data_IF_881657924351
#
_entry.id   IF_881657924351
#
_cell.length_a   1.000
_cell.length_b   1.000
_cell.length_c   1.000
_cell.angle_alpha   90.00
_cell.angle_beta   90.00
_cell.angle_gamma   90.00
#
_symmetry.space_group_name_H-M   'P 1'
#
loop_
_entity.id
_entity.type
_entity.pdbx_description
1 polymer ?
#
# COMPACT_ATOMS: atom_id res chain seq x y z
N UNK A 1 0.09 -8.30 -5.74
CA UNK A 1 -0.56 -7.23 -5.73
C UNK A 1 -1.89 -7.26 -6.54
N UNK A 2 -3.13 -8.04 -7.19
CA UNK A 2 -4.05 -8.03 -8.16
C UNK A 2 -4.03 -6.51 -8.61
N UNK A 3 -3.91 -6.06 -10.15
CA UNK A 3 -4.36 -5.14 -10.80
C UNK A 3 -3.42 -3.56 -10.06
N UNK A 4 -2.77 -4.29 -8.95
CA UNK A 4 -2.24 -2.49 -8.34
C UNK A 4 -1.58 -1.72 -9.68
N UNK A 5 -0.63 -2.11 -10.41
CA UNK A 5 -0.02 -1.51 -11.23
C UNK A 5 -1.44 -0.22 -11.91
N UNK A 6 -2.23 -0.87 -12.14
CA UNK A 6 -3.17 0.16 -12.85
C UNK A 6 -3.90 1.12 -11.70
N UNK A 7 -3.97 1.21 -10.52
CA UNK A 7 -4.29 1.81 -9.71
C UNK A 7 -3.19 2.58 -9.51
N UNK A 8 -2.05 2.26 -9.48
CA UNK A 8 -0.78 3.42 -9.39
C UNK A 8 -0.63 3.88 -10.75
N UNK A 9 -0.65 3.47 -12.09
CA UNK A 9 -0.60 4.09 -13.28
C UNK A 9 -1.42 5.55 -13.25
N UNK A 10 -2.45 5.57 -12.59
CA UNK A 10 -3.46 7.18 -12.15
C UNK A 10 -2.96 7.70 -11.58
N UNK A 11 -2.05 7.62 -10.32
CA UNK A 11 -1.31 8.23 -9.13
C UNK A 11 -0.04 8.13 -10.13
N UNK A 12 0.62 7.86 -10.69
CA UNK A 12 2.43 8.13 -10.75
C UNK A 12 2.55 9.62 -11.51
N UNK A 13 1.97 10.27 -12.05
CA UNK A 13 1.63 11.60 -12.21
C UNK A 13 2.38 12.52 -11.07
N UNK A 14 1.28 11.96 -10.57
CA UNK A 14 1.11 12.78 -8.49
C UNK A 14 2.98 12.78 -8.03
N UNK A 15 3.95 11.67 -8.36
CA UNK A 15 5.03 11.87 -7.86
C UNK A 15 5.94 11.50 -8.90
N UNK A 16 6.04 12.72 -9.82
CA UNK A 16 7.22 12.89 -10.78
C UNK A 16 7.47 14.17 -10.66
N UNK A 17 9.05 14.33 -10.82
CA UNK A 17 10.05 15.31 -10.55
C UNK A 17 9.04 17.23 -10.75
N UNK A 18 8.36 16.45 -12.19
CA UNK A 18 7.54 17.72 -12.87
C UNK A 18 6.29 18.28 -11.52
N UNK A 19 5.60 17.18 -10.98
CA UNK A 19 4.88 17.44 -9.78
C UNK A 19 5.06 18.64 -8.67
N UNK A 20 6.70 18.09 -8.42
CA UNK A 20 7.34 18.97 -7.15
C UNK A 20 7.59 20.86 -7.86
N UNK A 21 7.58 20.87 -8.99
CA UNK A 21 7.16 22.12 -9.34
C UNK A 21 5.77 22.75 -9.75
N UNK A 22 4.64 21.81 -10.31
CA UNK A 22 3.55 21.89 -10.77
C UNK A 22 2.93 20.57 -10.50
N UNK A 23 2.43 20.91 -8.83
CA UNK A 23 1.20 19.73 -8.61
C UNK A 23 0.14 19.75 -9.00
N UNK A 24 -0.20 18.47 -9.49
CA UNK A 24 -1.62 18.08 -10.58
C UNK A 24 -2.62 18.26 -9.55
N UNK A 25 -3.66 18.96 -10.10
CA UNK A 25 -5.01 18.75 -8.95
C UNK A 25 -5.27 17.38 -8.60
N UNK A 26 -5.43 17.46 -7.54
CA UNK A 26 -6.39 16.05 -6.86
C UNK A 26 -7.82 16.14 -7.05
N UNK A 27 -7.83 14.64 -7.71
CA UNK A 27 -9.41 14.57 -8.24
C UNK A 27 -9.85 13.68 -7.64
N UNK A 28 -11.10 13.18 -7.93
CA UNK A 28 -11.98 12.20 -6.91
C UNK A 28 -11.69 10.93 -7.52
N UNK A 29 -11.24 10.99 -9.09
CA UNK A 29 -10.20 9.36 -9.73
C UNK A 29 -9.16 9.41 -9.00
N UNK A 30 -8.21 9.88 -7.95
CA UNK A 30 -7.11 10.04 -7.69
C UNK A 30 -7.64 9.06 -5.84
N UNK A 31 -8.30 10.08 -5.92
CA UNK A 31 -9.28 9.39 -4.18
C UNK A 31 -9.78 7.75 -4.49
N UNK A 32 -10.64 8.13 -5.29
CA UNK A 32 -11.00 6.25 -5.61
C UNK A 32 -10.08 5.06 -6.34
N UNK A 33 -8.89 5.33 -6.76
CA UNK A 33 -7.70 4.51 -7.07
C UNK A 33 -7.15 4.45 -5.70
N UNK A 34 -6.99 5.49 -4.73
CA UNK A 34 -6.36 5.66 -3.39
C UNK A 34 -6.80 4.74 -2.60
N UNK A 35 -8.26 4.55 -2.38
CA UNK A 35 -9.10 3.48 -1.39
C UNK A 35 -8.88 2.39 -2.19
N UNK A 36 -9.20 1.91 -3.76
CA UNK A 36 -9.12 1.01 -3.95
C UNK A 36 -7.73 0.07 -3.35
N UNK A 37 -6.41 0.62 -3.41
CA UNK A 37 -5.31 0.44 -2.91
C UNK A 37 -5.37 0.09 -1.80
N UNK A 38 -5.85 0.67 -0.74
CA UNK A 38 -6.18 0.46 0.67
C UNK A 38 -6.81 -0.94 0.98
N UNK A 39 -8.42 -0.81 0.45
CA UNK A 39 -8.94 -2.07 0.37
C UNK A 39 -8.14 -3.30 -0.11
N UNK A 40 -7.31 -3.24 -1.40
CA UNK A 40 -6.71 -4.30 -1.82
C UNK A 40 -5.64 -4.94 -0.49
N UNK A 41 -4.51 -4.32 -0.21
CA UNK A 41 -4.21 -4.01 0.99
C UNK A 41 -4.73 -4.67 2.39
N UNK A 42 -5.75 -4.56 2.65
CA UNK A 42 -5.98 -5.15 3.96
C UNK A 42 -6.88 -6.14 3.48
N UNK A 43 -7.23 -6.86 1.87
CA UNK A 43 -8.00 -7.79 1.90
C UNK A 43 -7.03 -9.40 1.90
N UNK A 44 -7.90 -9.98 1.81
CA UNK A 44 -7.16 -12.02 1.45
C UNK A 44 -6.90 -11.83 0.32
N UNK A 45 -6.10 -11.04 -0.50
CA UNK A 45 -5.43 -10.93 -1.78
C UNK A 45 -3.91 -10.53 -1.28
N UNK A 46 -3.80 -10.05 -0.20
CA UNK A 46 -2.71 -9.55 0.66
C UNK A 46 -2.10 -10.18 1.62
N UNK A 47 -3.26 -10.24 2.35
CA UNK A 47 -3.28 -10.77 4.06
C UNK A 47 -3.34 -12.12 3.95
N UNK A 48 -2.53 -12.87 4.80
CA UNK A 48 -2.35 -14.65 5.32
C UNK A 48 -3.39 -14.62 6.54
N UNK A 49 -3.53 -15.72 6.93
CA UNK A 49 -4.59 -15.81 8.52
C UNK A 49 -3.57 -16.64 9.00
N UNK A 50 -3.17 -16.92 10.20
CA UNK A 50 -1.94 -16.84 11.12
C UNK A 50 -2.60 -18.48 11.50
N UNK A 51 -2.43 -19.79 11.19
CA UNK A 51 -2.85 -21.27 11.87
C UNK A 51 -2.10 -21.40 12.72
N UNK A 52 -2.19 -20.99 14.25
CA UNK A 52 -1.88 -21.03 15.35
C UNK A 52 -1.88 -22.66 15.95
N UNK A 53 -2.27 -23.72 15.36
CA UNK A 53 -3.02 -24.92 15.76
C UNK A 53 -1.74 -25.78 14.56
N UNK A 54 -1.83 -25.53 13.85
CA UNK A 54 -0.99 -26.14 12.68
C UNK A 54 -0.25 -24.89 11.71
N UNK A 55 0.56 -24.13 12.38
CA UNK A 55 1.82 -23.39 10.93
C UNK A 55 2.36 -23.85 10.09
N UNK A 56 2.27 -24.99 10.10
CA UNK A 56 3.43 -25.97 9.56
C UNK A 56 4.61 -25.45 8.79
N UNK A 57 5.55 -24.84 7.50
CA UNK A 57 6.88 -24.31 7.04
C UNK A 57 6.20 -22.23 7.02
N UNK A 58 5.27 -21.78 8.04
CA UNK A 58 5.30 -20.79 7.71
C UNK A 58 6.02 -20.04 8.79
N UNK A 59 6.85 -19.35 8.17
CA UNK A 59 7.86 -18.22 8.88
C UNK A 59 7.53 -16.46 9.28
N UNK A 60 7.19 -16.40 10.43
CA UNK A 60 6.66 -14.79 10.55
C UNK A 60 8.05 -14.18 11.08
N UNK A 61 7.83 -12.95 10.26
CA UNK A 61 8.99 -12.15 9.71
C UNK A 61 8.51 -10.93 9.85
N UNK A 62 9.24 -10.01 11.16
CA UNK A 62 9.02 -8.92 11.59
C UNK A 62 9.49 -7.50 11.00
N UNK A 63 9.18 -6.91 10.12
CA UNK A 63 9.90 -5.83 9.61
C UNK A 63 9.67 -4.52 11.01
N UNK A 64 10.36 -3.73 11.10
CA UNK A 64 10.08 -2.38 12.11
C UNK A 64 10.91 -1.12 11.14
N UNK A 65 10.39 0.03 11.31
CA UNK A 65 10.60 1.22 10.81
C UNK A 65 10.55 2.37 12.18
N UNK A 66 11.43 3.18 12.24
CA UNK A 66 11.31 4.16 13.50
C UNK A 66 11.62 5.57 12.61
N UNK A 67 10.51 6.66 12.81
CA UNK A 67 10.53 8.37 12.77
C UNK A 67 10.89 8.86 13.97
N UNK A 68 11.81 10.48 13.77
CA UNK A 68 11.33 10.74 14.73
C UNK A 68 10.23 11.33 16.15
N UNK A 69 8.95 10.84 15.30
CA UNK A 69 7.37 10.97 15.71
C UNK A 69 6.48 9.85 16.41
N UNK A 70 7.45 8.57 15.59
CA UNK A 70 6.67 7.27 15.66
C UNK A 70 7.04 5.90 14.96
N UNK A 71 6.40 4.89 15.34
CA UNK A 71 7.05 3.95 15.33
C UNK A 71 6.35 2.81 14.15
N UNK A 72 6.66 2.33 13.26
CA UNK A 72 5.58 1.26 12.10
C UNK A 72 6.49 0.09 12.36
N UNK A 73 5.46 -0.97 12.42
CA UNK A 73 5.97 -2.69 12.01
C UNK A 73 4.69 -3.64 11.14
N UNK A 74 5.66 -4.18 10.15
CA UNK A 74 5.19 -4.84 9.40
C UNK A 74 5.44 -6.69 9.20
#
# INVERSE_FOLDING_TARGET
LPALAKHTHVLTPLTTKAAELHFPAWTSKHDMVFQAIKELVVSPQCLTTIDHDNPGENHIFVTCDASDYATGAV
#
